data_IF_416732685844
#
_entry.id   IF_416732685844
#
_cell.length_a   1.000
_cell.length_b   1.000
_cell.length_c   1.000
_cell.angle_alpha   90.00
_cell.angle_beta   90.00
_cell.angle_gamma   90.00
#
_symmetry.space_group_name_H-M   'P 1'
#
loop_
_entity.id
_entity.type
_entity.pdbx_description
1 polymer ?
#
# COMPACT_ATOMS: atom_id res chain seq x y z
N UNK A 1 14.38 -12.45 -22.29
CA UNK A 1 13.61 -13.15 -21.89
C UNK A 1 13.42 -13.38 -20.42
N UNK A 2 12.60 -12.59 -19.36
CA UNK A 2 12.45 -13.10 -18.16
C UNK A 2 11.60 -14.21 -18.41
N UNK A 3 12.32 -15.18 -17.25
CA UNK A 3 11.59 -16.81 -17.34
C UNK A 3 10.12 -16.17 -16.74
N UNK A 4 8.98 -16.59 -17.48
CA UNK A 4 7.61 -16.45 -16.80
C UNK A 4 7.22 -17.55 -15.60
N UNK A 5 8.34 -18.18 -15.06
CA UNK A 5 8.37 -18.73 -13.73
C UNK A 5 8.77 -18.02 -12.29
N UNK A 6 8.59 -16.71 -12.53
CA UNK A 6 8.94 -15.82 -11.11
C UNK A 6 7.47 -16.51 -10.53
N UNK A 7 7.76 -17.19 -9.25
CA UNK A 7 6.63 -17.80 -8.33
C UNK A 7 6.92 -16.26 -7.32
N UNK A 8 5.73 -16.00 -6.50
CA UNK A 8 6.03 -15.24 -5.50
C UNK A 8 6.72 -15.42 -4.98
N UNK A 9 6.94 -15.53 -3.47
CA UNK A 9 7.59 -16.07 -2.71
C UNK A 9 6.27 -16.72 -1.60
N UNK A 10 6.76 -17.75 -0.82
CA UNK A 10 5.78 -18.69 0.28
C UNK A 10 6.71 -18.54 1.06
N UNK A 11 6.22 -17.86 2.42
CA UNK A 11 6.77 -17.57 3.65
C UNK A 11 6.55 -18.49 4.88
N UNK A 12 6.84 -18.99 5.43
CA UNK A 12 6.53 -19.55 6.59
C UNK A 12 6.68 -18.93 7.75
N UNK A 13 5.75 -18.87 8.25
CA UNK A 13 5.75 -18.38 9.56
C UNK A 13 6.12 -18.75 10.90
N UNK A 14 6.42 -20.04 10.71
CA UNK A 14 6.77 -20.93 11.94
C UNK A 14 8.28 -21.30 11.38
N UNK A 15 8.96 -21.35 10.26
CA UNK A 15 9.98 -22.21 9.73
C UNK A 15 11.70 -21.90 10.06
N UNK A 16 11.98 -20.47 10.49
CA UNK A 16 13.05 -19.73 10.93
C UNK A 16 13.00 -18.76 11.56
N UNK A 17 13.65 -18.18 12.87
CA UNK A 17 14.63 -17.42 13.45
C UNK A 17 13.60 -15.59 12.72
N UNK A 18 13.09 -15.21 14.54
CA UNK A 18 12.44 -13.97 14.19
C UNK A 18 13.21 -12.88 12.66
N UNK A 19 14.26 -12.19 13.15
CA UNK A 19 15.26 -11.69 12.07
C UNK A 19 14.97 -12.10 10.94
N UNK A 20 15.09 -13.28 10.71
CA UNK A 20 15.23 -13.82 9.09
C UNK A 20 13.78 -13.75 8.78
N UNK A 21 12.92 -13.64 9.32
CA UNK A 21 11.25 -13.99 8.65
C UNK A 21 10.85 -12.58 8.57
N UNK A 22 11.61 -11.36 9.34
CA UNK A 22 11.18 -10.06 8.90
C UNK A 22 11.32 -9.70 8.19
N UNK A 23 13.14 -9.95 7.58
CA UNK A 23 13.69 -10.09 6.70
C UNK A 23 12.89 -10.00 5.06
N UNK A 24 12.95 -11.72 5.30
CA UNK A 24 11.79 -12.20 4.40
C UNK A 24 10.71 -11.29 3.95
N UNK A 25 9.93 -11.59 4.81
CA UNK A 25 8.56 -10.20 4.46
C UNK A 25 8.73 -8.81 4.05
N UNK A 26 9.76 -8.38 4.25
CA UNK A 26 10.03 -7.09 3.92
C UNK A 26 10.55 -7.18 2.56
N UNK A 27 11.37 -7.76 2.14
CA UNK A 27 11.92 -8.27 0.49
C UNK A 27 10.91 -8.92 -0.15
N UNK A 28 10.08 -9.32 0.13
CA UNK A 28 8.93 -9.86 -0.43
C UNK A 28 8.04 -8.59 -0.72
N UNK A 29 7.84 -7.68 0.19
CA UNK A 29 6.71 -7.02 -0.21
C UNK A 29 7.49 -5.41 -0.29
N UNK A 30 8.73 -5.42 -0.75
CA UNK A 30 9.62 -4.32 -1.46
C UNK A 30 9.02 -4.53 -2.88
N UNK A 31 9.89 -5.77 -3.47
CA UNK A 31 10.08 -6.54 -4.56
C UNK A 31 8.95 -6.51 -5.26
N UNK A 32 7.63 -7.69 -4.92
CA UNK A 32 6.93 -8.06 -5.14
C UNK A 32 5.59 -7.72 -4.83
N UNK A 33 5.35 -6.63 -3.85
CA UNK A 33 4.16 -6.50 -3.39
C UNK A 33 3.07 -7.57 -2.38
N UNK A 34 3.68 -8.81 -2.61
CA UNK A 34 2.65 -9.41 -2.67
C UNK A 34 3.20 -10.89 -2.08
N UNK A 35 2.85 -12.06 -1.01
CA UNK A 35 3.36 -13.13 -0.94
C UNK A 35 2.59 -14.30 -0.33
N UNK A 36 2.60 -15.33 -0.19
CA UNK A 36 1.67 -16.28 0.66
C UNK A 36 2.13 -16.63 1.84
N UNK A 37 1.83 -16.67 2.60
CA UNK A 37 2.05 -17.50 4.01
C UNK A 37 1.45 -18.68 4.28
N UNK A 38 2.29 -19.03 4.68
CA UNK A 38 1.70 -20.80 5.54
C UNK A 38 2.12 -20.75 6.92
N UNK A 39 1.55 -21.67 7.79
CA UNK A 39 1.90 -21.95 9.16
C UNK A 39 1.52 -20.83 10.09
N UNK A 40 0.26 -20.33 9.21
CA UNK A 40 0.00 -19.10 9.66
C UNK A 40 -1.10 -18.69 11.08
N UNK A 41 -0.96 -19.79 11.78
CA UNK A 41 -1.51 -20.06 13.21
C UNK A 41 -3.31 -20.06 12.94
N UNK A 42 -3.87 -19.98 11.75
CA UNK A 42 -5.33 -20.14 11.39
C UNK A 42 -5.82 -21.43 11.46
N UNK A 43 -6.17 -22.23 12.57
CA UNK A 43 -7.04 -23.48 11.86
C UNK A 43 -7.54 -23.72 10.84
N UNK A 44 -7.15 -24.88 9.81
CA UNK A 44 -7.15 -25.49 8.79
C UNK A 44 -9.53 -25.52 9.00
N UNK A 45 -9.91 -26.43 10.20
CA UNK A 45 -11.07 -26.22 10.29
C UNK A 45 -11.58 -25.11 10.26
N UNK A 46 -11.20 -24.31 10.97
CA UNK A 46 -11.78 -22.71 11.06
C UNK A 46 -11.97 -22.11 9.73
N UNK A 47 -10.93 -21.91 8.74
CA UNK A 47 -10.76 -21.49 6.89
C UNK A 47 -12.01 -22.59 6.76
N UNK A 48 -12.03 -23.83 6.79
CA UNK A 48 -13.39 -24.62 5.54
C UNK A 48 -14.56 -24.29 6.53
N UNK A 49 -14.52 -24.45 7.97
CA UNK A 49 -16.24 -23.66 8.10
C UNK A 49 -16.61 -22.22 7.73
N UNK A 50 -15.38 -21.48 8.02
CA UNK A 50 -16.01 -20.12 7.31
C UNK A 50 -16.66 -19.61 6.13
N UNK A 51 -15.53 -20.49 4.76
CA UNK A 51 -15.88 -20.83 3.26
C UNK A 51 -17.24 -21.47 3.58
N UNK A 52 -17.75 -22.34 4.39
CA UNK A 52 -18.90 -23.25 4.09
C UNK A 52 -20.46 -21.75 4.69
N UNK A 53 -20.03 -21.16 5.83
CA UNK A 53 -20.80 -19.83 6.58
C UNK A 53 -21.09 -18.93 4.94
N UNK A 54 -19.71 -18.72 4.28
CA UNK A 54 -20.22 -17.45 3.48
C UNK A 54 -20.77 -17.72 1.98
N UNK A 55 -20.37 -19.22 1.97
CA UNK A 55 -21.13 -19.57 0.61
C UNK A 55 -22.59 -19.92 0.50
N UNK A 56 -23.22 -20.79 2.40
CA UNK A 56 -24.81 -20.41 2.22
C UNK A 56 -25.02 -18.95 2.43
N UNK A 57 -24.31 -17.70 2.79
CA UNK A 57 -25.39 -16.62 2.82
C UNK A 57 -24.81 -16.04 1.85
N UNK A 58 -24.21 -16.08 0.96
CA UNK A 58 -23.93 -15.74 -1.14
C UNK A 58 -25.66 -16.38 -1.38
N UNK A 59 -25.93 -17.69 -1.18
CA UNK A 59 -27.18 -18.42 -1.18
C UNK A 59 -28.65 -17.82 -0.79
N UNK A 60 -28.45 -17.10 -0.13
CA UNK A 60 -29.87 -16.07 0.30
C UNK A 60 -30.75 -15.15 -0.29
N UNK A 61 -31.82 -15.19 -0.43
CA UNK A 61 -32.60 -14.93 -0.98
C UNK A 61 -32.06 -13.26 -1.31
N UNK A 62 -32.03 -12.62 -2.56
CA UNK A 62 -31.53 -11.04 -2.67
C UNK A 62 -32.60 -9.82 -1.92
N UNK A 63 -33.72 -10.38 -1.77
CA UNK A 63 -34.03 -8.85 -0.68
C UNK A 63 -33.41 -9.14 0.80
N UNK A 64 -32.73 -10.44 1.22
CA UNK A 64 -31.83 -10.62 2.42
C UNK A 64 -30.42 -10.17 1.99
N UNK A 65 -29.83 -10.41 1.32
CA UNK A 65 -28.41 -9.56 0.71
C UNK A 65 -28.19 -7.90 1.18
N UNK A 66 -29.11 -7.79 0.21
CA UNK A 66 -29.30 -6.44 0.01
C UNK A 66 -29.68 -5.41 1.29
N UNK A 67 -30.12 -6.01 2.62
CA UNK A 67 -30.06 -5.75 4.21
C UNK A 67 -28.68 -5.17 4.56
N UNK A 68 -27.79 -6.03 4.23
CA UNK A 68 -25.97 -5.49 4.39
C UNK A 68 -26.44 -4.31 3.63
N UNK A 69 -26.11 -3.03 4.16
CA UNK A 69 -26.11 -1.70 3.89
C UNK A 69 -24.12 -1.33 4.07
N UNK A 70 -24.01 -0.51 3.05
CA UNK A 70 -23.02 0.12 3.50
C UNK A 70 -22.60 0.81 4.75
N UNK A 71 -21.55 0.66 5.74
CA UNK A 71 -21.28 1.44 6.74
C UNK A 71 -20.27 2.64 6.79
N UNK A 72 -18.96 2.23 5.58
CA UNK A 72 -18.36 2.88 5.04
C UNK A 72 -18.66 3.07 3.75
N UNK A 73 -18.59 4.35 2.82
CA UNK A 73 -18.41 3.89 1.19
C UNK A 73 -18.46 3.02 0.33
N UNK A 74 -19.19 2.22 0.03
CA UNK A 74 -18.98 1.08 -0.88
C UNK A 74 -18.57 -0.36 0.02
N UNK A 75 -19.12 -0.59 1.87
CA UNK A 75 -18.49 -1.51 2.25
C UNK A 75 -20.09 -2.27 2.51
N UNK A 76 -20.83 -2.51 1.94
CA UNK A 76 -22.35 -3.63 2.28
C UNK A 76 -21.90 -4.28 1.00
N UNK A 77 -23.23 -4.86 0.74
CA UNK A 77 -23.58 -5.53 -0.57
C UNK A 77 -23.35 -4.98 -1.96
N UNK A 78 -22.61 -5.08 -2.61
CA UNK A 78 -22.45 -5.01 -4.08
C UNK A 78 -22.94 -6.08 -5.36
N UNK A 79 -24.38 -6.29 -5.44
CA UNK A 79 -24.90 -6.60 -6.41
C UNK A 79 -23.79 -6.86 -7.63
N UNK A 80 -23.81 -7.45 -8.37
CA UNK A 80 -23.66 -7.95 -9.94
C UNK A 80 -24.35 -6.09 -10.85
N UNK A 81 -23.90 -5.81 -11.48
CA UNK A 81 -23.72 -4.97 -12.19
C UNK A 81 -23.42 -4.53 -13.75
N UNK A 82 -23.96 -4.03 -14.70
CA UNK A 82 -23.05 -3.38 -15.86
C UNK A 82 -21.46 -3.66 -15.92
N UNK A 83 -21.05 -3.04 -14.72
CA UNK A 83 -19.40 -2.45 -14.42
C UNK A 83 -19.06 -4.25 -14.34
N UNK A 84 -19.70 -4.60 -13.27
CA UNK A 84 -18.87 -5.50 -12.63
C UNK A 84 -20.22 -6.91 -12.90
N UNK A 85 -20.08 -7.64 -14.10
CA UNK A 85 -21.20 -8.47 -14.66
C UNK A 85 -21.15 -9.82 -13.63
N UNK A 86 -19.93 -10.15 -13.31
CA UNK A 86 -19.73 -11.78 -13.41
C UNK A 86 -19.15 -11.44 -11.43
N UNK A 87 -19.56 -10.30 -10.85
CA UNK A 87 -19.03 -10.37 -9.31
C UNK A 87 -19.99 -9.90 -8.54
N UNK A 88 -20.55 -10.65 -7.68
CA UNK A 88 -21.07 -9.86 -6.34
C UNK A 88 -20.28 -9.99 -4.99
N UNK A 89 -20.53 -9.09 -4.15
CA UNK A 89 -19.56 -9.48 -2.82
C UNK A 89 -20.83 -8.34 -1.32
N UNK A 90 -20.48 -9.38 -0.43
CA UNK A 90 -21.00 -8.48 0.76
C UNK A 90 -19.65 -8.02 1.28
N UNK A 91 -19.58 -6.83 1.86
CA UNK A 91 -18.43 -6.64 3.36
C UNK A 91 -19.03 -6.26 4.44
N UNK A 92 -17.75 -6.62 5.37
CA UNK A 92 -18.49 -6.36 6.84
C UNK A 92 -17.16 -5.30 7.48
N UNK A 93 -17.23 -3.62 7.62
CA UNK A 93 -16.66 -2.73 8.05
C UNK A 93 -16.12 -3.42 9.78
N UNK A 94 -14.92 -3.08 10.76
CA UNK A 94 -14.25 -3.58 11.73
C UNK A 94 -14.69 -5.36 12.49
N UNK A 95 -14.11 -6.13 11.31
CA UNK A 95 -14.36 -7.60 11.58
C UNK A 95 -13.43 -7.81 12.99
N UNK A 96 -12.45 -6.88 13.95
CA UNK A 96 -12.37 -7.35 15.38
C UNK A 96 -13.77 -6.90 16.19
N UNK A 97 -14.61 -6.04 16.00
CA UNK A 97 -15.84 -5.73 16.65
C UNK A 97 -17.07 -6.06 16.53
N UNK A 98 -17.07 -7.62 17.57
CA UNK A 98 -18.10 -8.54 17.96
C UNK A 98 -19.20 -7.81 17.68
N UNK A 99 -20.07 -6.29 17.82
CA UNK A 99 -21.12 -5.85 17.41
C UNK A 99 -21.26 -5.95 16.30
N UNK A 100 -19.72 -5.15 15.20
CA UNK A 100 -19.86 -5.26 13.98
C UNK A 100 -20.35 -6.66 13.14
N UNK A 101 -19.83 -7.87 13.68
CA UNK A 101 -20.28 -9.05 13.60
C UNK A 101 -21.81 -9.28 13.62
N UNK A 102 -22.15 -9.06 14.62
CA UNK A 102 -23.57 -9.36 15.15
C UNK A 102 -24.04 -8.63 14.45
N UNK A 103 -24.05 -7.15 14.02
CA UNK A 103 -25.06 -6.55 13.13
C UNK A 103 -24.77 -7.16 11.37
N UNK A 104 -24.35 -7.40 11.33
CA UNK A 104 -23.71 -8.23 9.57
C UNK A 104 -24.65 -9.40 10.03
N UNK A 105 -24.81 -10.17 10.61
CA UNK A 105 -25.39 -11.59 10.94
C UNK A 105 -26.81 -11.51 11.03
N UNK A 106 -27.49 -10.70 11.89
CA UNK A 106 -28.71 -10.30 12.11
C UNK A 106 -29.27 -9.42 10.67
N UNK A 107 -28.75 -8.54 9.94
CA UNK A 107 -29.12 -8.20 8.66
C UNK A 107 -28.81 -9.48 7.53
N UNK A 108 -28.38 -10.44 7.49
CA UNK A 108 -28.23 -11.46 6.96
C UNK A 108 -29.16 -13.27 7.18
N UNK A 109 -29.65 -12.71 8.38
CA UNK A 109 -30.73 -14.04 8.88
C UNK A 109 -29.40 -14.93 9.48
N UNK A 110 -27.86 -14.90 9.62
CA UNK A 110 -27.18 -15.93 10.18
C UNK A 110 -27.27 -16.38 11.48
N UNK A 111 -27.57 -18.10 11.12
CA UNK A 111 -27.32 -18.70 12.59
C UNK A 111 -26.69 -18.44 13.84
N UNK A 112 -26.91 -18.89 14.90
CA UNK A 112 -25.76 -18.80 15.74
C UNK A 112 -24.41 -19.54 15.77
N UNK A 113 -24.65 -20.41 15.54
CA UNK A 113 -23.38 -21.16 14.33
C UNK A 113 -22.44 -20.32 13.58
N UNK A 114 -23.11 -20.35 12.44
CA UNK A 114 -22.38 -19.32 11.68
C UNK A 114 -21.55 -17.98 12.31
N UNK A 115 -22.29 -17.08 12.75
CA UNK A 115 -22.49 -15.40 14.09
C UNK A 115 -20.75 -16.63 14.59
N UNK A 116 -20.85 -17.46 15.81
CA UNK A 116 -19.66 -17.68 16.51
C UNK A 116 -18.11 -17.90 15.38
N UNK A 117 -18.75 -18.83 14.59
CA UNK A 117 -17.40 -18.90 12.96
C UNK A 117 -17.01 -17.64 12.81
N UNK A 118 -18.03 -16.54 12.43
CA UNK A 118 -17.31 -15.33 11.64
C UNK A 118 -16.81 -14.36 13.05
N UNK A 119 -17.29 -14.94 13.97
CA UNK A 119 -16.34 -14.27 15.31
C UNK A 119 -14.93 -14.28 15.65
N UNK A 120 -14.75 -15.85 15.61
CA UNK A 120 -13.34 -16.77 15.52
C UNK A 120 -12.95 -16.22 14.24
N UNK A 121 -13.19 -16.30 12.84
CA UNK A 121 -12.51 -15.46 12.21
C UNK A 121 -12.00 -14.48 11.83
N UNK A 122 -13.09 -13.70 12.11
CA UNK A 122 -12.42 -12.17 12.10
C UNK A 122 -11.23 -11.96 12.78
N UNK A 123 -11.16 -12.70 14.48
CA UNK A 123 -10.16 -12.30 15.48
C UNK A 123 -8.53 -12.98 15.03
N UNK A 124 -9.26 -13.93 14.18
CA UNK A 124 -7.72 -14.79 13.75
C UNK A 124 -7.32 -13.94 12.67
N UNK A 125 -7.87 -13.77 11.92
CA UNK A 125 -7.60 -12.45 10.57
C UNK A 125 -6.91 -11.44 11.05
N UNK A 126 -7.96 -10.30 11.52
CA UNK A 126 -7.16 -9.24 12.16
C UNK A 126 -5.80 -9.32 12.92
N UNK A 127 -5.70 -10.24 13.87
CA UNK A 127 -4.71 -10.78 14.61
C UNK A 127 -3.40 -10.75 13.42
N UNK A 128 -3.42 -11.61 12.59
CA UNK A 128 -2.48 -12.33 12.08
C UNK A 128 -2.25 -10.56 10.62
N UNK A 129 -3.01 -10.07 10.68
CA UNK A 129 -2.87 -9.07 9.93
C UNK A 129 -1.83 -8.06 10.85
N UNK A 130 -2.47 -7.64 11.85
CA UNK A 130 -1.75 -6.97 12.48
C UNK A 130 -0.45 -7.42 13.11
N UNK A 131 -0.07 -8.57 13.50
CA UNK A 131 1.00 -9.64 13.41
C UNK A 131 2.06 -9.49 11.82
N UNK A 132 1.54 -9.62 11.04
CA UNK A 132 2.42 -8.86 9.47
C UNK A 132 3.04 -7.65 9.51
N UNK A 133 1.96 -7.14 9.97
CA UNK A 133 2.63 -5.37 10.18
C UNK A 133 3.25 -5.23 10.66
N UNK A 134 3.08 -6.10 12.20
CA UNK A 134 4.53 -5.69 13.19
C UNK A 134 5.88 -6.13 12.84
N UNK A 135 5.64 -7.10 12.15
CA UNK A 135 7.00 -7.76 11.81
C UNK A 135 7.53 -7.08 10.51
N UNK A 136 6.52 -6.44 9.88
CA UNK A 136 7.16 -5.41 8.51
C UNK A 136 8.01 -4.45 9.63
N UNK A 137 7.38 -3.49 10.40
CA UNK A 137 7.84 -2.48 11.30
C UNK A 137 9.02 -2.94 11.91
N UNK A 138 9.17 -4.09 12.52
CA UNK A 138 10.43 -4.48 12.53
C UNK A 138 11.62 -4.99 12.20
N UNK A 139 11.25 -5.21 10.88
CA UNK A 139 12.41 -5.37 9.83
C UNK A 139 12.82 -4.28 9.38
N UNK A 140 12.17 -2.94 9.37
CA UNK A 140 12.58 -1.19 9.43
C UNK A 140 13.37 -0.98 10.51
N UNK A 141 12.83 -1.56 11.52
CA UNK A 141 14.20 -1.18 13.05
C UNK A 141 13.24 0.06 13.40
N UNK A 142 11.81 0.14 13.17
CA UNK A 142 11.05 1.40 13.95
C UNK A 142 10.91 1.05 15.52
N UNK A 143 10.98 2.38 15.69
CA UNK A 143 11.00 2.44 17.45
C UNK A 143 9.70 1.95 18.06
N UNK A 144 8.34 2.38 17.29
CA UNK A 144 7.42 1.68 17.61
C UNK A 144 6.70 0.54 16.57
N UNK A 145 6.56 -0.99 16.79
CA UNK A 145 6.26 -1.89 15.77
C UNK A 145 4.71 -2.32 15.66
N UNK A 146 4.39 -1.57 17.05
CA UNK A 146 2.73 -1.54 17.00
C UNK A 146 1.63 -0.22 16.01
N UNK A 147 2.44 -0.15 14.88
CA UNK A 147 1.78 0.89 14.25
C UNK A 147 0.62 0.57 13.99
N UNK A 148 -0.11 -0.57 14.03
CA UNK A 148 -1.67 -0.85 13.83
C UNK A 148 -2.56 -1.36 14.85
N UNK A 149 -2.62 -1.06 15.75
CA UNK A 149 -3.14 -1.60 17.11
C UNK A 149 -4.11 -1.08 17.17
N UNK A 150 -4.89 0.30 17.07
CA UNK A 150 -6.22 0.60 16.79
C UNK A 150 -6.51 0.46 15.15
N UNK A 151 -5.93 -0.02 14.48
CA UNK A 151 -6.47 0.49 12.93
C UNK A 151 -7.71 -0.71 12.68
N UNK A 152 -8.74 -0.22 12.19
CA UNK A 152 -9.80 -1.15 11.72
C UNK A 152 -9.56 -2.38 10.67
N UNK A 153 -10.02 -3.31 10.72
CA UNK A 153 -9.98 -4.23 9.65
C UNK A 153 -11.43 -4.85 9.51
N UNK A 154 -11.70 -4.95 7.38
CA UNK A 154 -12.64 -4.82 6.77
C UNK A 154 -12.75 -6.14 6.18
N UNK A 155 -13.76 -7.24 5.89
CA UNK A 155 -14.20 -8.04 5.03
C UNK A 155 -14.31 -7.46 3.92
N UNK A 156 -14.02 -8.15 2.69
CA UNK A 156 -14.96 -8.08 1.01
C UNK A 156 -14.94 -10.19 1.09
N UNK A 157 -16.36 -10.53 0.95
CA UNK A 157 -16.72 -11.49 0.90
C UNK A 157 -17.19 -11.72 -0.46
N UNK A 158 -16.39 -12.27 -1.44
CA UNK A 158 -16.34 -12.11 -3.25
C UNK A 158 -16.72 -13.20 -3.57
N UNK A 159 -18.16 -13.28 -4.73
CA UNK A 159 -18.58 -14.71 -5.68
C UNK A 159 -18.57 -14.38 -6.67
N UNK A 160 -17.85 -15.28 -7.89
CA UNK A 160 -17.66 -14.69 -8.88
C UNK A 160 -18.53 -16.33 -9.73
N UNK A 161 -19.41 -15.16 -10.39
CA UNK A 161 -20.23 -16.00 -11.31
C UNK A 161 -19.44 -16.35 -12.60
N UNK A 162 -18.39 -17.13 -13.06
CA UNK A 162 -17.93 -17.80 -14.05
C UNK A 162 -18.81 -19.33 -14.55
N UNK A 163 -18.78 -18.75 -15.89
CA UNK A 163 -19.35 -19.30 -16.82
C UNK A 163 -18.52 -19.80 -18.20
N UNK A 164 -19.14 -21.05 -18.94
CA UNK A 164 -18.28 -21.06 -20.20
C UNK A 164 -18.06 -19.87 -21.56
N UNK A 165 -18.84 -18.69 -21.10
CA UNK A 165 -18.66 -17.80 -21.70
C UNK A 165 -18.07 -16.05 -21.55
N UNK A 166 -17.24 -16.46 -20.01
CA UNK A 166 -16.77 -15.69 -19.11
C UNK A 166 -15.43 -16.38 -19.10
N UNK A 167 -15.27 -17.31 -19.44
CA UNK A 167 -13.45 -17.77 -19.66
C UNK A 167 -12.47 -17.24 -20.51
N UNK A 168 -11.28 -17.12 -20.20
CA UNK A 168 -10.52 -15.81 -20.59
C UNK A 168 -10.93 -14.54 -20.30
N UNK A 169 -11.93 -14.02 -19.26
CA UNK A 169 -12.67 -12.35 -18.65
C UNK A 169 -12.29 -12.49 -17.64
N UNK A 170 -11.99 -10.96 -17.52
CA UNK A 170 -11.88 -10.36 -15.81
C UNK A 170 -13.09 -10.37 -15.47
N UNK A 171 -12.83 -11.62 -13.99
CA UNK A 171 -13.93 -11.30 -13.14
C UNK A 171 -13.68 -10.31 -11.99
N UNK A 172 -12.43 -9.69 -12.30
CA UNK A 172 -12.12 -8.19 -11.59
C UNK A 172 -11.05 -7.73 -12.44
N UNK A 173 -11.56 -6.28 -12.47
CA UNK A 173 -10.22 -5.59 -13.39
C UNK A 173 -8.96 -5.48 -12.58
N UNK A 174 -8.15 -4.91 -13.32
CA UNK A 174 -6.69 -4.62 -12.63
C UNK A 174 -6.91 -3.62 -11.86
N UNK A 175 -6.46 -2.92 -10.47
CA UNK A 175 -6.69 -2.31 -9.56
C UNK A 175 -5.29 -2.95 -8.23
N UNK A 176 -5.35 -1.74 -7.84
CA UNK A 176 -4.47 -2.02 -6.59
C UNK A 176 -5.86 -1.69 -5.07
N UNK A 177 -5.52 -2.08 -3.76
CA UNK A 177 -5.70 -2.19 -2.73
C UNK A 177 -5.65 -0.83 -1.99
N UNK A 178 -6.60 0.06 -1.51
CA UNK A 178 -6.69 1.56 -0.98
C UNK A 178 -5.97 1.22 0.88
N UNK A 179 -6.13 -0.18 0.66
CA UNK A 179 -5.69 0.09 2.49
C UNK A 179 -4.45 -0.25 2.31
N UNK A 180 -3.94 -0.78 3.52
CA UNK A 180 -2.32 -1.02 4.12
C UNK A 180 -1.85 -2.03 3.47
N UNK A 181 -2.76 -3.25 4.23
CA UNK A 181 -2.36 -4.51 3.83
C UNK A 181 -3.86 -5.82 3.74
N UNK A 182 -3.36 -6.50 2.38
CA UNK A 182 -4.73 -7.00 2.21
C UNK A 182 -4.37 -9.07 2.66
N UNK A 183 -5.34 -9.45 3.42
CA UNK A 183 -4.99 -11.38 3.47
C UNK A 183 -6.21 -11.88 2.79
N UNK A 184 -6.21 -12.50 1.64
CA UNK A 184 -6.82 -13.16 0.63
C UNK A 184 -6.68 -14.56 1.23
N UNK A 185 -8.11 -15.27 1.80
CA UNK A 185 -8.21 -16.39 1.87
C UNK A 185 -9.00 -17.03 0.28
N UNK A 186 -8.37 -17.24 -0.55
CA UNK A 186 -8.38 -17.67 -1.83
C UNK A 186 -9.72 -18.99 -1.67
N UNK A 187 -10.25 -19.70 -2.71
CA UNK A 187 -10.44 -20.75 -3.28
C UNK A 187 -9.82 -22.17 -3.55
N UNK A 188 -10.38 -22.68 -2.69
CA UNK A 188 -8.95 -23.97 -2.64
C UNK A 188 -9.13 -24.98 -3.95
N UNK A 189 -10.20 -24.54 -5.37
CA UNK A 189 -10.20 -25.50 -6.21
C UNK A 189 -10.42 -24.25 -7.50
N UNK A 190 -10.53 -22.96 -7.21
CA UNK A 190 -10.62 -22.13 -8.33
C UNK A 190 -9.77 -20.63 -8.21
N UNK A 191 -8.50 -21.07 -9.06
CA UNK A 191 -7.32 -19.94 -8.99
C UNK A 191 -8.26 -19.06 -9.55
N UNK A 192 -7.27 -18.07 -10.44
CA UNK A 192 -7.30 -17.12 -11.25
C UNK A 192 -6.93 -15.43 -10.88
N UNK A 193 -6.17 -15.10 -9.45
CA UNK A 193 -5.95 -14.23 -8.94
C UNK A 193 -4.64 -14.26 -10.14
N UNK A 194 -4.17 -12.81 -10.12
CA UNK A 194 -3.05 -12.29 -11.07
C UNK A 194 -2.58 -11.32 -10.23
N UNK A 195 -1.29 -11.21 -9.97
CA UNK A 195 -0.63 -9.25 -10.01
C UNK A 195 0.96 -9.36 -11.02
N UNK A 196 0.98 -7.98 -11.24
CA UNK A 196 1.55 -7.46 -11.94
C UNK A 196 2.93 -7.03 -12.20
N UNK A 197 4.24 -7.65 -12.77
CA UNK A 197 4.95 -7.40 -12.40
C UNK A 197 5.46 -5.69 -12.76
N UNK A 198 5.68 -4.46 -11.86
CA UNK A 198 6.02 -3.48 -12.64
C UNK A 198 7.11 -3.16 -13.30
N UNK A 199 8.23 -4.13 -13.66
CA UNK A 199 9.28 -3.90 -14.12
C UNK A 199 8.87 -4.07 -15.65
N UNK A 200 8.27 -5.32 -16.21
CA UNK A 200 7.82 -5.63 -17.39
C UNK A 200 6.48 -5.65 -18.11
N UNK A 201 5.50 -4.90 -16.64
CA UNK A 201 4.19 -5.17 -17.01
C UNK A 201 3.70 -6.31 -17.25
N UNK A 202 4.31 -7.56 -17.04
CA UNK A 202 3.15 -8.96 -17.66
C UNK A 202 2.85 -9.28 -15.99
N UNK A 203 1.58 -10.15 -16.52
CA UNK A 203 0.72 -10.47 -15.36
C UNK A 203 1.59 -12.35 -15.07
N UNK A 204 1.98 -12.23 -13.41
CA UNK A 204 1.77 -13.58 -13.08
C UNK A 204 1.04 -14.38 -12.25
N UNK A 205 0.81 -15.90 -12.07
CA UNK A 205 -0.21 -15.94 -11.55
C UNK A 205 -0.20 -16.06 -9.74
N UNK A 206 -1.16 -16.19 -9.44
CA UNK A 206 -1.21 -16.39 -8.26
C UNK A 206 -1.74 -17.69 -7.27
N UNK A 207 -0.99 -18.86 -7.36
CA UNK A 207 -1.45 -19.97 -7.80
C UNK A 207 -2.30 -20.45 -6.07
N UNK A 208 -3.60 -21.25 -6.25
CA UNK A 208 -3.97 -21.27 -4.69
C UNK A 208 -3.24 -22.47 -4.27
N UNK A 209 -3.55 -22.49 -2.97
CA UNK A 209 -2.69 -23.55 -2.45
C UNK A 209 -2.85 -23.82 -1.02
N UNK A 210 -3.40 -25.36 -0.51
CA UNK A 210 -4.59 -25.67 0.61
C UNK A 210 -3.90 -25.39 2.02
N UNK A 211 -4.12 -24.86 3.10
CA UNK A 211 -4.00 -23.72 3.70
C UNK A 211 -2.80 -23.12 3.84
N UNK A 212 -2.70 -22.10 2.75
CA UNK A 212 -1.95 -21.03 2.60
C UNK A 212 -2.43 -19.75 2.98
N UNK A 213 -2.46 -18.49 2.82
CA UNK A 213 -3.46 -16.96 2.63
C UNK A 213 -2.25 -16.34 1.48
N UNK A 214 -2.59 -15.90 0.91
CA UNK A 214 -2.00 -14.47 0.30
C UNK A 214 -2.08 -13.30 1.00
N UNK A 215 -1.27 -12.63 0.82
CA UNK A 215 -1.04 -11.28 1.20
C UNK A 215 -0.78 -10.40 -0.15
N UNK A 216 -1.23 -9.22 0.16
CA UNK A 216 -0.59 -8.11 -0.75
C UNK A 216 -0.94 -7.18 -0.38
N UNK A 217 -0.17 -5.80 -0.24
CA UNK A 217 0.29 -4.73 0.17
C UNK A 217 -0.58 -3.66 -0.65
N UNK A 218 -1.31 -2.67 -0.28
CA UNK A 218 -1.98 -1.72 -0.51
C UNK A 218 -1.13 -0.27 -0.51
N UNK A 219 -2.35 0.63 -1.40
CA UNK A 219 -1.99 2.28 -1.49
C UNK A 219 -1.25 2.66 0.10
N UNK A 220 -1.72 2.69 0.77
CA UNK A 220 -1.57 3.29 2.46
C UNK A 220 0.01 2.64 2.78
N UNK A 221 0.00 1.35 2.45
CA UNK A 221 1.52 0.57 2.88
C UNK A 221 3.00 1.44 2.08
N UNK A 222 2.55 1.51 0.78
CA UNK A 222 3.56 2.18 -0.04
C UNK A 222 3.45 3.74 0.58
N UNK A 223 2.13 4.63 0.59
CA UNK A 223 2.79 5.88 1.44
C UNK A 223 3.13 6.03 2.81
N UNK A 224 2.90 5.22 3.85
CA UNK A 224 3.60 5.05 4.98
C UNK A 224 4.39 4.77 4.84
N UNK A 225 5.54 3.78 3.78
CA UNK A 225 7.00 3.20 3.57
C UNK A 225 7.61 4.22 3.17
N UNK A 226 6.92 5.62 2.69
CA UNK A 226 7.82 6.36 2.02
C UNK A 226 8.51 5.68 0.26
N UNK A 227 7.43 5.07 -0.20
CA UNK A 227 7.45 4.20 -1.66
C UNK A 227 8.43 3.21 -1.53
N UNK A 228 8.77 2.42 -0.66
CA UNK A 228 9.40 1.47 0.00
C UNK A 228 8.95 0.19 -0.61
N UNK A 229 7.65 -0.18 0.23
CA UNK A 229 6.66 -1.05 -0.13
C UNK A 229 6.09 -1.06 -1.27
N UNK A 230 6.02 -2.14 -2.16
CA UNK A 230 5.12 -2.29 -3.44
C UNK A 230 3.80 -2.49 -3.52
N UNK A 231 2.74 -1.25 -3.83
CA UNK A 231 1.42 -1.48 -3.81
C UNK A 231 1.21 -2.49 -5.22
N UNK A 232 1.15 -3.89 -4.99
CA UNK A 232 0.81 -4.51 -6.53
C UNK A 232 -0.27 -4.54 -7.10
N UNK A 233 -0.22 -4.31 -8.73
CA UNK A 233 -1.14 -4.07 -9.08
C UNK A 233 -1.95 -5.73 -9.37
N UNK A 234 -2.84 -5.94 -9.42
CA UNK A 234 -3.63 -7.13 -9.16
C UNK A 234 -4.91 -7.57 -9.87
N UNK A 235 -5.30 -8.54 -10.68
CA UNK A 235 -6.31 -8.60 -11.43
C UNK A 235 -7.00 -10.42 -10.55
N UNK A 236 -8.36 -10.74 -10.91
CA UNK A 236 -8.97 -11.98 -10.96
C UNK A 236 -9.43 -12.08 -12.32
N UNK A 237 -8.52 -13.23 -12.99
CA UNK A 237 -9.06 -13.83 -14.39
C UNK A 237 -9.96 -15.37 -14.21
N UNK A 238 -11.43 -15.10 -15.11
CA UNK A 238 -11.66 -16.30 -15.12
C UNK A 238 -10.89 -17.48 -15.79
N UNK A 239 -10.33 -18.29 -15.33
CA UNK A 239 -9.59 -19.41 -16.09
C UNK A 239 -10.90 -21.03 -16.59
N UNK A 240 -11.47 -20.95 -15.78
CA UNK A 240 -12.27 -22.17 -16.08
C UNK A 240 -13.98 -21.99 -15.95
N UNK A 241 -14.59 -22.53 -16.12
CA UNK A 241 -16.69 -21.94 -16.03
C UNK A 241 -16.68 -22.86 -14.57
N UNK A 242 -16.66 -22.06 -13.46
CA UNK A 242 -16.85 -22.69 -12.20
C UNK A 242 -16.78 -21.17 -11.26
N UNK A 243 -17.74 -21.74 -9.99
CA UNK A 243 -17.86 -20.51 -9.18
C UNK A 243 -16.70 -20.35 -8.70
N UNK A 244 -16.26 -18.68 -8.03
CA UNK A 244 -15.17 -19.29 -7.38
C UNK A 244 -15.49 -18.34 -6.29
N UNK A 245 -14.86 -18.25 -5.07
CA UNK A 245 -15.17 -17.40 -3.96
C UNK A 245 -14.62 -17.55 -2.83
N UNK A 246 -14.30 -16.28 -2.56
CA UNK A 246 -12.63 -15.22 -1.65
C UNK A 246 -13.33 -14.44 -0.73
N UNK A 247 -12.44 -14.39 0.68
CA UNK A 247 -12.43 -14.19 1.58
C UNK A 247 -11.44 -12.86 1.87
N UNK A 248 -11.30 -11.45 1.38
CA UNK A 248 -10.29 -10.79 1.92
C UNK A 248 -10.32 -10.33 2.58
N UNK A 249 -9.40 -9.60 3.42
CA UNK A 249 -9.58 -8.99 5.11
C UNK A 249 -8.73 -8.08 4.80
N UNK A 250 -8.92 -6.87 4.78
CA UNK A 250 -8.36 -5.81 4.69
C UNK A 250 -7.35 -4.65 5.87
N UNK A 251 -6.57 -4.91 6.13
CA UNK A 251 -5.98 -4.09 7.47
C UNK A 251 -5.88 -2.16 6.19
N UNK A 252 -6.87 -1.42 7.20
CA UNK A 252 -7.15 0.06 7.15
C UNK A 252 -6.98 0.91 7.63
N UNK A 253 -6.40 2.39 7.48
CA UNK A 253 -6.03 3.08 8.76
C UNK A 253 -7.23 4.35 8.85
N UNK A 254 -7.50 4.05 10.29
CA UNK A 254 -8.72 5.15 10.48
C UNK A 254 -8.29 6.19 9.65
N UNK A 255 -10.29 6.69 9.72
CA UNK A 255 -10.26 7.35 8.78
C UNK A 255 -10.24 9.24 8.97
N UNK A 256 -9.77 9.05 9.93
CA UNK A 256 -9.38 10.48 11.51
C UNK A 256 -7.82 10.58 11.03
N UNK A 257 -7.02 9.74 10.68
CA UNK A 257 -5.59 9.56 10.76
C UNK A 257 -5.10 10.20 9.66
N UNK A 258 -4.22 11.10 9.17
CA UNK A 258 -3.06 11.67 8.19
C UNK A 258 -2.38 10.72 8.12
N UNK A 259 -2.28 9.97 7.26
CA UNK A 259 -1.33 8.72 6.59
C UNK A 259 0.04 9.60 6.33
N UNK A 260 1.16 9.69 7.12
CA UNK A 260 2.88 10.38 6.83
C UNK A 260 3.53 9.34 7.20
N UNK A 261 4.65 9.43 6.43
CA UNK A 261 6.04 7.98 6.33
C UNK A 261 6.30 8.43 7.82
N UNK A 262 6.97 7.80 8.67
CA UNK A 262 7.67 7.64 9.93
C UNK A 262 9.29 8.29 9.00
N UNK A 263 9.36 9.34 10.55
CA UNK A 263 10.98 9.84 10.00
C UNK A 263 12.02 9.37 9.74
N UNK A 264 11.70 7.95 10.11
CA UNK A 264 13.35 6.43 9.79
C UNK A 264 12.94 6.61 8.73
N UNK A 265 11.91 6.58 7.91
CA UNK A 265 11.33 6.39 6.24
C UNK A 265 12.55 7.69 5.55
N UNK A 266 12.45 9.10 5.77
CA UNK A 266 12.69 10.01 5.34
C UNK A 266 14.46 10.27 5.32
N UNK A 267 14.67 9.91 4.47
CA UNK A 267 16.57 10.21 5.10
C UNK A 267 17.07 10.67 3.57
N UNK A 268 18.23 11.24 3.38
CA UNK A 268 18.92 12.00 2.28
C UNK A 268 18.71 11.06 1.01
N UNK A 269 19.00 9.55 1.05
CA UNK A 269 18.55 9.23 -0.12
C UNK A 269 16.80 8.75 -0.74
N UNK A 270 16.41 9.45 0.30
CA UNK A 270 14.60 9.15 0.21
C UNK A 270 14.04 10.18 0.67
N UNK A 271 14.43 11.34 -0.05
CA UNK A 271 13.90 12.86 0.48
C UNK A 271 12.41 13.37 -0.40
N UNK A 272 11.99 13.91 0.20
CA UNK A 272 10.29 14.17 0.19
C UNK A 272 10.43 15.19 -1.42
N UNK A 273 9.25 14.21 -2.11
CA UNK A 273 9.11 15.15 -3.45
C UNK A 273 8.72 16.29 -3.43
N UNK A 274 8.72 17.37 -2.40
CA UNK A 274 7.78 18.40 -2.20
C UNK A 274 8.17 19.66 -3.13
N UNK A 275 7.14 20.84 -2.76
CA UNK A 275 7.89 22.06 -3.18
C UNK A 275 8.68 22.87 -2.40
N UNK A 276 8.09 22.88 -1.08
CA UNK A 276 9.05 23.49 -0.17
C UNK A 276 9.05 22.87 1.46
N UNK A 277 10.21 22.81 2.04
CA UNK A 277 10.52 22.45 3.17
C UNK A 277 10.78 23.70 3.72
N UNK A 278 9.75 23.34 5.25
CA UNK A 278 10.69 24.91 6.50
C UNK A 278 11.29 23.91 7.43
N UNK A 279 12.47 23.82 7.50
CA UNK A 279 13.00 22.87 8.90
C UNK A 279 13.39 24.18 9.94
N UNK A 280 12.91 24.43 10.85
CA UNK A 280 13.23 24.59 12.53
C UNK A 280 14.51 23.65 13.01
N UNK A 281 15.60 23.47 12.75
CA UNK A 281 16.85 23.38 12.74
C UNK A 281 17.25 23.16 14.34
N UNK A 282 17.73 22.48 15.28
CA UNK A 282 18.48 22.66 16.03
C UNK A 282 19.38 24.00 16.18
N UNK A 283 18.94 24.56 17.53
CA UNK A 283 19.71 25.78 17.49
C UNK A 283 21.12 26.04 17.86
N UNK A 284 21.71 24.66 18.69
CA UNK A 284 22.91 24.39 19.23
C UNK A 284 23.38 23.17 18.52
N UNK A 285 22.66 22.25 18.36
CA UNK A 285 23.11 21.00 17.31
C UNK A 285 23.02 21.09 15.90
N UNK A 286 24.41 21.06 15.58
CA UNK A 286 24.51 21.29 14.26
C UNK A 286 24.24 19.48 13.46
N UNK A 287 24.75 19.91 12.00
CA UNK A 287 24.70 17.97 11.18
C UNK A 287 23.82 18.43 9.80
N UNK A 288 22.84 19.16 9.81
CA UNK A 288 22.94 19.12 8.26
C UNK A 288 23.46 19.66 7.28
N UNK A 289 23.76 19.41 6.41
CA UNK A 289 24.79 19.64 4.99
C UNK A 289 23.64 19.65 3.84
N UNK A 290 24.50 20.81 2.82
CA UNK A 290 23.77 20.83 1.43
C UNK A 290 24.92 20.91 0.49
N UNK A 291 24.72 20.30 -0.37
CA UNK A 291 25.69 19.66 -1.39
C UNK A 291 25.29 20.82 -2.28
N UNK A 292 26.68 21.52 -3.03
CA UNK A 292 27.10 22.34 -3.84
C UNK A 292 26.77 21.59 -5.59
N UNK A 293 25.88 22.15 -5.85
CA UNK A 293 25.94 21.38 -7.24
C UNK A 293 26.99 21.44 -8.42
N UNK A 294 28.22 22.70 -8.03
CA UNK A 294 28.84 22.82 -8.78
C UNK A 294 30.03 22.36 -8.72
N UNK A 295 30.39 21.98 -7.31
CA UNK A 295 31.89 21.11 -6.77
C UNK A 295 31.36 19.96 -6.36
N UNK A 296 30.03 19.62 -6.30
CA UNK A 296 29.58 17.93 -5.89
C UNK A 296 29.78 18.24 -4.02
N UNK A 297 30.24 19.13 -3.71
CA UNK A 297 30.65 18.77 -2.25
C UNK A 297 29.56 19.22 -1.39
N UNK A 298 29.59 18.75 -0.25
CA UNK A 298 29.08 18.97 1.14
C UNK A 298 29.36 19.86 1.62
N UNK A 299 28.89 20.98 2.18
CA UNK A 299 29.06 22.00 3.38
C UNK A 299 27.80 22.18 4.06
N UNK A 300 28.60 22.77 5.72
CA UNK A 300 27.60 22.26 6.53
C UNK A 300 26.71 23.79 6.85
N UNK A 301 25.60 23.72 7.06
CA UNK A 301 24.39 24.04 7.60
C UNK A 301 24.71 24.51 8.83
N UNK A 302 24.71 26.07 9.55
CA UNK A 302 25.59 25.79 10.53
C UNK A 302 24.28 26.55 11.29
N UNK A 303 23.85 25.78 12.96
CA UNK A 303 22.83 26.54 13.45
C UNK A 303 22.91 27.68 13.91
N UNK A 304 21.65 28.48 13.56
CA UNK A 304 21.46 29.93 13.88
C UNK A 304 20.32 30.12 14.57
N UNK A 305 20.30 30.64 15.87
CA UNK A 305 19.07 31.23 16.76
C UNK A 305 18.35 31.89 16.26
N UNK A 306 16.87 31.46 16.15
CA UNK A 306 15.83 32.28 15.72
C UNK A 306 15.67 32.07 13.54
N UNK A 307 16.32 30.96 13.66
CA UNK A 307 16.14 30.37 11.99
C UNK A 307 15.28 29.48 11.39
N UNK A 308 14.98 29.78 10.03
CA UNK A 308 14.36 28.56 9.42
C UNK A 308 15.05 28.71 8.23
N UNK A 309 15.66 27.01 7.63
CA UNK A 309 16.33 26.69 7.31
C UNK A 309 15.09 26.68 5.98
N UNK A 310 15.06 27.06 4.75
CA UNK A 310 14.30 26.66 3.66
C UNK A 310 15.18 26.57 2.60
N UNK A 311 13.92 24.83 2.09
CA UNK A 311 14.84 23.90 1.48
C UNK A 311 13.87 23.61 0.36
N UNK A 312 14.46 23.91 -1.36
CA UNK A 312 13.64 24.23 -2.70
C UNK A 312 13.26 22.66 -2.47
N UNK A 313 11.88 22.07 -3.40
CA UNK A 313 12.11 20.43 -3.64
C UNK A 313 11.79 20.37 -5.61
N UNK A 314 11.88 19.63 -5.79
CA UNK A 314 12.27 19.35 -7.42
C UNK A 314 10.80 20.11 -8.03
N UNK A 315 9.24 19.75 -7.37
CA UNK A 315 8.08 20.82 -7.25
C UNK A 315 8.42 22.27 -7.50
N UNK A 316 9.36 22.67 -7.19
CA UNK A 316 9.75 24.07 -7.39
C UNK A 316 10.32 24.55 -7.97
N UNK A 317 11.65 23.59 -8.55
CA UNK A 317 12.47 23.42 -9.71
C UNK A 317 11.84 23.52 -10.96
N UNK A 318 10.87 22.85 -11.12
CA UNK A 318 9.51 22.46 -12.10
C UNK A 318 8.79 23.65 -12.62
N UNK A 319 8.19 23.96 -10.91
CA UNK A 319 7.33 25.61 -11.36
C UNK A 319 8.43 26.32 -12.22
N UNK A 320 9.01 27.13 -11.56
CA UNK A 320 10.29 27.83 -11.94
C UNK A 320 11.00 27.96 -13.11
N UNK A 321 10.53 26.77 -14.53
CA UNK A 321 11.18 26.27 -15.47
C UNK A 321 12.69 25.96 -15.26
N UNK A 322 13.58 25.72 -13.81
CA UNK A 322 14.56 25.67 -13.52
C UNK A 322 15.17 26.39 -13.06
N UNK A 323 14.52 27.85 -13.05
CA UNK A 323 15.13 29.07 -12.13
C UNK A 323 15.32 28.95 -10.37
N UNK A 324 14.68 27.85 -9.91
CA UNK A 324 14.60 27.79 -8.44
C UNK A 324 15.96 26.10 -8.67
N UNK A 325 16.76 26.30 -7.73
CA UNK A 325 17.22 24.73 -7.31
C UNK A 325 16.70 24.29 -6.38
N UNK A 326 16.17 23.04 -6.48
CA UNK A 326 16.61 21.88 -5.45
C UNK A 326 17.58 21.64 -5.30
N UNK A 327 18.48 21.11 -3.55
CA UNK A 327 19.26 20.97 -3.33
C UNK A 327 19.41 19.62 -2.66
N UNK A 328 20.62 18.82 -3.14
CA UNK A 328 20.92 18.04 -2.15
C UNK A 328 21.11 17.80 -1.24
N UNK A 329 20.51 17.53 0.59
CA UNK A 329 21.01 17.70 1.34
C UNK A 329 21.24 16.44 1.80
N UNK A 330 21.81 16.55 3.48
CA UNK A 330 21.76 15.15 4.35
C UNK A 330 21.93 15.75 5.82
N UNK A 331 22.01 14.91 6.56
CA UNK A 331 22.08 15.03 8.25
C UNK A 331 23.60 14.13 8.55
N UNK A 332 24.36 14.82 9.50
CA UNK A 332 25.26 14.21 9.83
C UNK A 332 25.67 13.95 11.24
N UNK A 333 25.68 13.19 12.20
CA UNK A 333 26.13 13.16 13.52
C UNK A 333 27.57 13.57 13.72
N UNK A 334 27.47 14.98 13.62
CA UNK A 334 28.85 15.37 14.57
C UNK A 334 29.15 15.14 15.71
N UNK A 335 28.35 14.95 16.59
CA UNK A 335 28.36 14.81 18.47
C UNK A 335 27.27 13.92 19.14
N UNK A 336 27.98 13.19 19.98
CA UNK A 336 27.16 12.54 20.28
C UNK A 336 25.96 13.02 21.67
N UNK A 337 25.19 13.55 21.06
CA UNK A 337 23.95 14.82 21.40
C UNK A 337 22.77 14.64 20.89
N UNK A 338 22.19 14.68 21.73
CA UNK A 338 20.85 14.52 20.96
C UNK A 338 20.33 15.85 20.35
N UNK A 339 19.81 15.44 18.98
CA UNK A 339 19.60 17.00 17.63
C UNK A 339 17.81 17.00 17.54
N UNK A 340 17.13 17.88 17.95
CA UNK A 340 15.44 18.06 17.67
C UNK A 340 15.55 18.85 16.30
N UNK A 341 14.93 18.64 15.39
CA UNK A 341 14.51 19.42 13.90
C UNK A 341 12.67 19.49 13.74
N UNK A 342 12.01 20.40 13.82
CA UNK A 342 10.92 20.20 13.53
C UNK A 342 10.69 21.04 11.95
N UNK A 343 10.17 20.06 10.94
CA UNK A 343 9.77 20.24 9.42
C UNK A 343 8.57 20.38 9.43
N UNK A 344 8.05 21.29 8.28
CA UNK A 344 6.99 21.98 7.40
C UNK A 344 6.86 21.80 6.02
N UNK A 345 6.26 20.71 5.67
CA UNK A 345 6.41 20.24 3.91
C UNK A 345 5.07 21.19 3.30
N UNK A 346 5.44 21.71 2.48
CA UNK A 346 4.37 22.14 1.15
C UNK A 346 4.65 21.41 -0.06
N UNK A 347 3.86 20.43 0.04
CA UNK A 347 3.54 19.81 -1.06
C UNK A 347 3.32 19.93 -2.43
N UNK A 348 3.49 19.44 -3.69
CA UNK A 348 3.20 19.88 -4.78
C UNK A 348 1.63 19.76 -4.79
N UNK A 349 1.13 20.49 -6.09
CA UNK A 349 -0.50 20.35 -6.48
C UNK A 349 -0.97 18.52 -6.74
N UNK A 350 -2.29 18.39 -6.50
CA UNK A 350 -2.45 17.15 -6.65
C UNK A 350 -2.51 16.72 -8.70
N UNK A 351 -2.56 17.81 -8.96
CA UNK A 351 -3.00 17.95 -10.32
C UNK A 351 -1.39 18.05 -11.23
N UNK A 352 -1.41 18.17 -12.60
CA UNK A 352 -0.59 18.21 -13.10
C UNK A 352 0.13 19.36 -12.82
N UNK A 353 1.59 19.57 -12.24
CA UNK A 353 2.42 20.60 -12.26
C UNK A 353 2.97 21.32 -13.11
N UNK A 354 2.83 22.59 -14.23
CA UNK A 354 3.95 23.07 -15.45
C UNK A 354 4.34 24.43 -15.30
N UNK A 355 5.55 24.63 -15.78
CA UNK A 355 6.01 26.18 -16.06
C UNK A 355 4.87 27.18 -16.42
N UNK A 356 4.34 28.04 -15.43
CA UNK A 356 3.81 29.56 -15.74
C UNK A 356 4.12 29.87 -17.18
N UNK A 357 3.32 30.48 -17.88
CA UNK A 357 3.95 31.03 -18.95
C UNK A 357 4.94 31.78 -18.58
N UNK A 358 4.92 32.53 -17.66
CA UNK A 358 5.54 33.74 -17.27
C UNK A 358 7.28 33.38 -17.15
N UNK A 359 7.03 31.90 -16.87
CA UNK A 359 9.02 31.47 -16.70
C UNK A 359 8.81 30.64 -17.95
N UNK A 360 8.53 31.02 -19.34
CA UNK A 360 8.81 30.83 -20.39
C UNK A 360 8.64 31.92 -21.54
N UNK A 361 9.48 31.50 -22.22
CA UNK A 361 9.94 32.78 -23.02
C UNK A 361 10.73 32.01 -24.34
N UNK A 362 11.32 33.23 -25.10
CA UNK A 362 12.44 32.84 -26.21
C UNK A 362 13.32 32.26 -25.88
N UNK A 363 13.76 33.22 -24.81
CA UNK A 363 15.25 32.79 -24.08
C UNK A 363 15.29 31.57 -23.24
N UNK A 364 14.41 31.80 -22.66
CA UNK A 364 14.14 30.40 -21.73
C UNK A 364 12.53 29.59 -22.10
N UNK A 365 12.87 28.33 -23.12
CA UNK A 365 12.04 27.69 -23.36
C UNK A 365 11.25 26.48 -22.15
N UNK A 366 10.44 26.37 -22.26
CA UNK A 366 9.81 25.24 -21.31
C UNK A 366 11.02 24.00 -21.40
N UNK A 367 11.51 23.90 -20.41
CA UNK A 367 12.08 22.67 -20.03
C UNK A 367 11.52 21.54 -19.44
N UNK A 368 10.61 21.47 -18.49
CA UNK A 368 9.75 20.46 -17.85
C UNK A 368 8.55 19.98 -18.62
N UNK A 369 8.14 19.05 -18.66
CA UNK A 369 7.13 18.45 -19.39
C UNK A 369 5.92 18.41 -17.90
N UNK A 370 4.77 18.69 -17.98
CA UNK A 370 3.84 18.67 -17.04
C UNK A 370 4.02 16.94 -16.83
N UNK A 371 3.78 17.36 -15.04
CA UNK A 371 3.78 15.79 -14.10
C UNK A 371 3.30 16.39 -12.77
N UNK A 372 2.33 15.17 -11.96
CA UNK A 372 1.96 15.10 -10.84
C UNK A 372 2.71 14.99 -9.71
N UNK A 373 2.42 15.73 -8.20
CA UNK A 373 4.00 15.12 -7.44
C UNK A 373 3.87 13.83 -6.98
N UNK A 374 2.51 12.84 -7.66
CA UNK A 374 2.77 11.53 -7.56
C UNK A 374 3.84 10.90 -8.98
N UNK A 375 3.36 11.75 -9.85
CA UNK A 375 4.59 10.96 -11.08
C UNK A 375 5.58 11.11 -10.95
N UNK A 376 6.36 12.64 -10.13
CA UNK A 376 7.69 12.52 -10.15
C UNK A 376 8.38 11.66 -8.33
N UNK A 377 7.34 11.10 -8.06
CA UNK A 377 8.03 10.24 -6.91
C UNK A 377 8.09 8.74 -7.59
N UNK A 378 6.73 8.66 -8.66
CA UNK A 378 7.17 7.92 -9.00
C UNK A 378 8.03 7.14 -10.15
N UNK A 379 8.70 8.03 -11.03
CA UNK A 379 9.73 7.83 -11.31
C UNK A 379 11.02 7.66 -10.37
N UNK A 380 11.14 8.38 -9.38
CA UNK A 380 12.28 8.69 -8.28
C UNK A 380 12.31 7.17 -7.73
N UNK A 381 11.31 6.72 -7.82
CA UNK A 381 10.68 5.04 -6.91
C UNK A 381 11.53 3.71 -8.04
N UNK A 382 10.74 4.21 -9.06
CA UNK A 382 11.53 3.09 -10.27
C UNK A 382 12.62 2.78 -10.82
N UNK A 383 12.83 4.58 -10.86
CA UNK A 383 14.48 4.52 -11.36
C UNK A 383 14.99 4.71 -10.30
N UNK A 384 15.48 4.30 -9.61
CA UNK A 384 15.96 4.72 -7.79
C UNK A 384 17.08 6.08 -7.81
N UNK A 385 16.13 6.69 -8.42
CA UNK A 385 16.93 7.89 -8.44
C UNK A 385 16.63 9.26 -7.53
N UNK A 386 17.77 9.70 -7.04
CA UNK A 386 17.80 10.83 -5.77
C UNK A 386 18.09 12.07 -6.22
N UNK A 387 17.58 13.01 -5.48
CA UNK A 387 17.19 14.47 -5.40
C UNK A 387 17.35 15.18 -6.95
N UNK A 388 16.29 15.47 -7.79
CA UNK A 388 16.41 16.25 -8.85
C UNK A 388 16.82 15.15 -9.98
N UNK A 389 17.67 13.98 -9.91
CA UNK A 389 17.89 12.80 -10.86
C UNK A 389 16.91 12.83 -11.83
N UNK A 390 15.65 12.45 -11.61
CA UNK A 390 14.54 12.32 -11.58
C UNK A 390 13.99 13.37 -12.63
N UNK A 391 14.40 14.58 -12.81
CA UNK A 391 13.85 15.83 -12.80
C UNK A 391 14.81 15.63 -14.77
N UNK A 392 15.34 15.00 -14.70
CA UNK A 392 16.56 14.89 -16.35
C UNK A 392 15.34 13.89 -17.11
N UNK A 393 14.64 13.40 -16.61
CA UNK A 393 13.63 12.22 -17.12
C UNK A 393 12.60 12.74 -17.59
N UNK A 394 12.10 14.04 -17.43
CA UNK A 394 10.89 14.57 -17.43
C UNK A 394 10.86 16.40 -18.26
N UNK A 395 12.37 16.42 -18.70
CA UNK A 395 12.53 17.20 -19.92
C UNK A 395 11.94 17.05 -20.79
N UNK A 396 12.01 18.16 -21.98
CA UNK A 396 11.77 17.94 -23.49
C UNK A 396 13.26 17.92 -24.04
N UNK A 397 12.93 17.22 -24.99
CA UNK A 397 14.11 16.68 -25.60
C UNK A 397 14.59 17.99 -26.42
#
# INVERSE_FOLDING_TARGET
>A
MADLNEVIPTIDLKGVADEKLNQQIREASERWGCFKVMNHGVSSSLLSEMKKTITNLHERPHEVKIRNTDVILASGYKPRSELNPLYESFGLFDVASPQAIKTFCDKLEASAEQREIMVKYGKAMDGLAKDLTRMLAKSYELADPDICKEWPSQFRISKYHFNPETVGKNGLITHTDPGFLTIVHGDDNVGGLEAMDHSSGTYYPINTSPNTLTVNLGDMAKIWSNGRLCNVKHRVQCKEAKMRITISTFLLIPMDEVVEPPSEFVDAEHPHSGFLTILQADENVGGLEAMDNASGKFFPISPMPNTLAIILGDMATIWSNGRLCNVKHRVQCNEATERFSIASFLLGPVTDLEPPSEFVDAEHPRLYKPISHEGIRNIRTIEKLVDGEALKLIIYE
#
